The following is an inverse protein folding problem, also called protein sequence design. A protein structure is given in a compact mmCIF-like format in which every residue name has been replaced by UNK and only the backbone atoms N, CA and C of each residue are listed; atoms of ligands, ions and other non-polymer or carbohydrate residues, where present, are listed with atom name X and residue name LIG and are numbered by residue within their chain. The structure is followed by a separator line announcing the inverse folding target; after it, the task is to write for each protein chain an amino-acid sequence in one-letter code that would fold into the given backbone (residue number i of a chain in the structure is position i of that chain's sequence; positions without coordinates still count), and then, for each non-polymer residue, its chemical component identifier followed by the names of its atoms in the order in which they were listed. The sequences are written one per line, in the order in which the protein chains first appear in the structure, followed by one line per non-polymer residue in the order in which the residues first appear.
data_IF_034269947702
#
_entry.id   IF_034269947702
#
_cell.length_a   1.000
_cell.length_b   1.000
_cell.length_c   1.000
_cell.angle_alpha   90.00
_cell.angle_beta   90.00
_cell.angle_gamma   90.00
#
_symmetry.space_group_name_H-M   'P 1'
#
loop_
_entity.id
_entity.type
_entity.pdbx_description
1 polymer ?
#
# COMPACT_ATOMS: atom_id res chain seq x y z
N UNK A 1 9.51 24.42 52.23
CA UNK A 1 9.00 24.08 53.49
C UNK A 1 7.83 23.74 53.86
N UNK A 2 7.97 23.29 55.08
CA UNK A 2 6.42 22.39 55.68
C UNK A 2 5.49 23.52 56.19
N UNK A 3 6.14 24.70 55.93
CA UNK A 3 5.60 26.43 56.32
C UNK A 3 4.52 26.71 54.92
N UNK A 4 4.57 25.81 53.85
CA UNK A 4 4.33 26.23 52.31
C UNK A 4 2.83 25.29 52.08
N UNK A 5 2.23 24.58 53.23
CA UNK A 5 1.42 23.30 53.08
C UNK A 5 0.06 24.19 53.66
N UNK A 6 -0.84 23.75 52.94
CA UNK A 6 -1.54 24.05 53.41
C UNK A 6 -3.04 22.80 53.71
N UNK A 7 -4.04 23.23 54.40
CA UNK A 7 -4.67 22.13 54.78
C UNK A 7 -6.38 21.85 54.00
N UNK A 8 -6.46 21.21 53.54
CA UNK A 8 -7.80 20.62 52.51
C UNK A 8 -8.84 19.30 52.72
N UNK A 9 -10.02 20.05 53.16
CA UNK A 9 -10.93 18.73 53.43
C UNK A 9 -11.55 18.18 51.90
N UNK A 10 -11.00 16.80 51.93
CA UNK A 10 -11.42 16.39 50.85
C UNK A 10 -12.73 15.07 50.96
N UNK A 11 -13.57 14.41 50.05
CA UNK A 11 -14.09 13.80 50.32
C UNK A 11 -13.47 12.13 51.15
N UNK A 12 -12.39 12.46 51.34
CA UNK A 12 -11.39 11.50 51.57
C UNK A 12 -10.69 11.65 52.74
N UNK A 13 -10.90 13.15 53.20
CA UNK A 13 -10.25 13.38 54.67
C UNK A 13 -9.71 14.64 54.50
N UNK A 14 -8.60 14.90 55.44
CA UNK A 14 -8.01 16.59 55.76
C UNK A 14 -6.75 15.97 54.85
N UNK A 15 -5.82 16.40 53.70
CA UNK A 15 -4.72 16.47 52.95
C UNK A 15 -3.95 17.26 53.11
N UNK A 16 -3.09 17.32 53.50
CA UNK A 16 -1.78 18.59 53.35
C UNK A 16 -1.42 19.01 51.74
N UNK A 17 -2.23 20.15 51.43
CA UNK A 17 -1.85 20.26 49.33
C UNK A 17 -0.68 21.77 49.86
N UNK A 18 0.26 21.68 48.42
CA UNK A 18 1.35 22.38 48.24
C UNK A 18 1.13 22.92 46.81
N UNK A 19 0.39 24.22 46.61
CA UNK A 19 0.35 25.01 45.37
C UNK A 19 1.83 25.33 45.05
N UNK A 20 2.14 24.72 43.93
CA UNK A 20 3.39 25.20 43.45
C UNK A 20 3.17 25.77 42.04
N UNK A 21 3.41 27.08 41.64
CA UNK A 21 3.52 27.86 40.69
C UNK A 21 4.67 27.38 39.86
N UNK A 22 4.60 27.01 39.01
CA UNK A 22 5.51 26.98 37.70
C UNK A 22 5.79 28.28 36.35
N UNK A 23 6.70 28.93 37.07
CA UNK A 23 6.34 29.92 35.66
C UNK A 23 6.79 29.37 34.67
N UNK A 24 6.31 29.90 33.22
CA UNK A 24 5.85 29.70 32.07
C UNK A 24 7.52 29.79 31.57
N UNK A 25 7.93 28.96 30.68
CA UNK A 25 9.42 29.26 29.52
C UNK A 25 8.79 29.59 28.49
N UNK A 26 9.97 30.39 28.12
CA UNK A 26 9.30 30.44 26.47
C UNK A 26 9.24 29.78 25.27
N UNK A 27 8.09 29.69 24.41
CA UNK A 27 7.83 28.95 23.51
C UNK A 27 9.33 28.65 23.02
N UNK A 28 9.98 28.98 22.30
CA UNK A 28 11.12 28.51 21.67
C UNK A 28 12.48 28.40 22.65
N UNK A 29 12.26 28.15 23.76
CA UNK A 29 13.08 27.57 24.68
C UNK A 29 12.59 26.10 24.57
N UNK A 30 11.34 25.52 24.76
CA UNK A 30 10.51 24.74 24.63
C UNK A 30 10.17 23.51 23.60
N UNK A 31 10.16 24.37 22.46
CA UNK A 31 10.42 23.29 20.99
C UNK A 31 11.12 22.77 21.01
N UNK A 32 12.80 22.91 20.64
CA UNK A 32 13.68 21.85 20.80
C UNK A 32 13.39 20.81 21.15
N UNK A 33 13.38 20.55 22.59
CA UNK A 33 13.02 19.45 23.88
C UNK A 33 11.60 18.79 22.72
N UNK A 34 10.73 19.21 22.46
CA UNK A 34 9.78 18.84 21.86
C UNK A 34 9.79 17.90 20.46
N UNK A 35 10.46 18.74 19.96
CA UNK A 35 11.06 18.28 18.68
C UNK A 35 11.79 16.81 18.45
N UNK A 36 12.88 16.99 19.29
CA UNK A 36 13.42 15.84 19.84
C UNK A 36 13.01 14.76 20.16
N UNK A 37 11.40 14.48 20.94
CA UNK A 37 11.27 13.68 21.06
C UNK A 37 9.90 13.29 19.94
N UNK A 38 9.62 14.07 19.42
CA UNK A 38 8.76 14.03 18.36
C UNK A 38 9.60 12.77 17.59
N UNK A 39 10.55 13.10 17.07
CA UNK A 39 11.99 12.23 16.27
C UNK A 39 11.75 10.98 17.06
N UNK A 40 12.06 10.86 18.20
CA UNK A 40 12.36 9.79 18.85
C UNK A 40 10.94 8.56 18.83
N UNK A 41 10.02 9.30 18.88
CA UNK A 41 8.67 8.84 18.58
C UNK A 41 7.80 7.98 17.28
N UNK A 42 8.64 8.76 15.93
CA UNK A 42 8.13 8.37 15.05
C UNK A 42 8.80 6.46 14.79
N UNK A 43 7.83 6.02 14.47
CA UNK A 43 8.75 4.60 14.18
C UNK A 43 8.15 4.21 12.87
N UNK A 44 8.97 3.29 12.22
CA UNK A 44 8.49 3.06 10.41
C UNK A 44 8.79 1.46 10.56
N UNK A 45 8.20 1.06 9.92
CA UNK A 45 8.37 -0.03 9.48
C UNK A 45 10.13 -0.99 9.36
N UNK A 46 10.68 0.07 8.92
CA UNK A 46 11.89 -0.27 8.76
C UNK A 46 12.91 1.16 8.98
N UNK A 47 13.74 0.77 10.09
CA UNK A 47 14.20 1.76 10.59
C UNK A 47 15.95 1.54 10.22
N UNK A 48 16.28 2.58 9.50
CA UNK A 48 17.75 3.03 9.22
C UNK A 48 19.16 3.53 10.15
N UNK A 49 20.05 2.77 10.47
CA UNK A 49 21.30 3.62 11.44
C UNK A 49 21.90 4.47 9.67
N UNK A 50 21.87 5.71 9.91
CA UNK A 50 22.80 6.19 9.13
C UNK A 50 23.44 7.79 10.17
N UNK A 51 24.21 6.65 11.52
CA UNK A 51 25.16 7.81 12.28
C UNK A 51 24.63 8.86 12.83
N UNK A 52 23.55 9.55 13.20
CA UNK A 52 22.98 10.86 13.39
C UNK A 52 22.90 10.71 14.91
N UNK A 53 22.70 11.60 15.89
CA UNK A 53 22.13 11.70 17.53
C UNK A 53 21.66 13.40 16.95
N UNK A 54 20.76 13.30 18.36
CA UNK A 54 20.42 13.98 19.61
C UNK A 54 21.20 14.34 20.37
N UNK A 55 20.91 15.88 21.39
CA UNK A 55 21.53 16.57 22.35
C UNK A 55 20.76 15.97 23.03
N UNK A 56 20.25 14.93 22.90
CA UNK A 56 19.40 14.12 24.31
C UNK A 56 19.81 13.07 25.13
N UNK A 57 20.58 12.59 24.83
CA UNK A 57 21.66 11.95 25.33
C UNK A 57 21.12 10.28 25.27
N UNK A 58 20.15 10.19 24.39
CA UNK A 58 19.57 8.43 24.21
C UNK A 58 20.14 8.04 22.92
N UNK A 59 21.32 8.30 22.72
CA UNK A 59 22.55 7.98 21.72
C UNK A 59 22.10 7.81 19.78
N UNK A 60 21.60 7.08 19.82
CA UNK A 60 22.04 6.97 17.66
C UNK A 60 20.23 7.05 17.61
N UNK A 61 20.04 8.44 16.50
CA UNK A 61 18.91 8.61 16.27
C UNK A 61 18.77 7.95 15.10
N UNK A 62 17.39 6.59 15.06
CA UNK A 62 17.15 5.78 14.12
C UNK A 62 16.02 6.63 12.92
N UNK A 63 16.40 6.18 12.08
CA UNK A 63 15.03 6.97 11.22
C UNK A 63 14.58 6.01 9.83
N UNK A 64 13.30 6.22 9.03
CA UNK A 64 13.01 5.61 8.14
C UNK A 64 13.74 6.29 7.04
N UNK A 65 14.66 7.13 6.94
CA UNK A 65 15.55 7.31 6.05
C UNK A 65 16.20 8.69 6.26
N UNK A 66 18.01 8.54 5.97
CA UNK A 66 18.64 10.29 6.14
C UNK A 66 17.85 11.07 6.25
N UNK A 67 17.72 11.71 7.06
CA UNK A 67 17.18 13.23 7.59
C UNK A 67 18.25 14.35 6.53
N UNK A 68 17.67 14.88 5.25
CA UNK A 68 18.55 16.12 4.47
C UNK A 68 18.57 17.20 4.90
N UNK A 69 17.60 18.04 5.47
CA UNK A 69 17.05 19.19 6.32
C UNK A 69 15.63 19.15 7.07
N UNK A 70 16.06 20.30 8.09
CA UNK A 70 14.81 20.13 8.26
C UNK A 70 14.09 22.20 8.51
N UNK A 71 13.04 22.62 8.22
CA UNK A 71 12.41 23.12 8.08
C UNK A 71 11.85 23.39 9.68
N UNK A 72 11.84 24.32 10.25
CA UNK A 72 11.31 24.42 12.07
C UNK A 72 11.60 25.89 12.59
N UNK A 73 10.63 26.42 12.41
CA UNK A 73 10.09 28.00 12.40
C UNK A 73 8.98 28.62 13.71
N UNK A 74 9.07 29.18 14.42
CA UNK A 74 8.26 29.82 15.38
C UNK A 74 8.10 31.13 15.05
N UNK A 75 6.92 31.73 15.14
CA UNK A 75 6.99 33.61 14.66
C UNK A 75 7.75 33.66 13.54
N UNK A 76 7.76 33.03 12.53
CA UNK A 76 8.78 33.65 11.45
C UNK A 76 10.42 33.10 11.41
N UNK A 77 10.70 33.04 13.07
CA UNK A 77 12.02 32.77 12.97
C UNK A 77 11.99 31.60 13.33
N UNK A 78 13.74 30.92 12.73
CA UNK A 78 14.11 29.56 13.10
C UNK A 78 14.16 29.43 14.54
N UNK A 79 13.60 28.39 14.95
CA UNK A 79 14.12 27.86 16.15
C UNK A 79 15.02 27.19 15.79
N UNK A 80 16.66 27.05 16.94
CA UNK A 80 17.65 26.51 16.88
C UNK A 80 17.77 24.84 17.13
N UNK A 81 17.87 24.07 16.45
CA UNK A 81 18.05 22.51 16.63
C UNK A 81 19.26 21.82 15.83
N UNK A 82 19.56 21.14 16.10
CA UNK A 82 20.99 20.53 14.96
C UNK A 82 20.35 18.66 15.57
N UNK A 83 20.14 18.05 14.31
CA UNK A 83 20.44 16.86 14.09
C UNK A 83 22.39 16.65 14.50
N UNK A 84 23.00 16.23 14.98
CA UNK A 84 24.66 15.96 15.16
C UNK A 84 25.29 14.74 14.34
N UNK A 85 25.80 14.66 13.58
CA UNK A 85 26.56 13.44 13.58
C UNK A 85 27.19 12.77 14.37
N UNK A 86 27.13 11.14 14.76
CA UNK A 86 27.77 10.70 15.77
C UNK A 86 29.64 10.78 15.30
N UNK A 87 30.76 10.97 16.45
CA UNK A 87 31.70 10.95 16.00
C UNK A 87 32.22 9.45 15.13
N UNK A 88 31.77 8.44 15.37
CA UNK A 88 32.30 7.50 14.93
C UNK A 88 31.84 6.99 13.68
N UNK A 89 31.32 8.00 12.77
CA UNK A 89 30.34 8.34 11.73
C UNK A 89 31.31 7.97 10.63
N UNK A 90 31.79 6.56 10.07
CA UNK A 90 32.58 6.24 8.78
C UNK A 90 32.54 7.55 7.51
N UNK A 91 31.40 7.53 7.29
CA UNK A 91 31.30 8.46 6.15
C UNK A 91 31.12 9.89 6.18
N UNK A 92 32.19 10.54 5.27
CA UNK A 92 32.34 11.93 5.04
C UNK A 92 30.85 12.84 4.45
N UNK A 93 29.72 12.05 3.95
CA UNK A 93 28.35 11.77 3.30
C UNK A 93 27.39 12.59 4.62
N UNK A 94 27.76 12.24 6.10
CA UNK A 94 27.35 12.45 7.31
C UNK A 94 27.39 13.50 7.45
N UNK A 95 26.56 14.45 7.53
CA UNK A 95 26.69 16.31 8.38
C UNK A 95 25.28 16.13 9.41
N UNK A 96 26.30 17.27 10.04
CA UNK A 96 24.76 18.32 10.99
C UNK A 96 24.16 18.50 10.09
N UNK A 97 22.52 18.43 10.84
CA UNK A 97 21.16 18.83 10.04
C UNK A 97 20.80 20.18 10.76
N UNK A 98 20.87 20.98 10.86
CA UNK A 98 20.84 22.36 11.49
C UNK A 98 19.43 22.62 11.12
N UNK A 99 18.70 23.10 11.57
CA UNK A 99 17.48 23.82 11.56
C UNK A 99 17.26 25.16 10.97
N UNK A 100 16.72 25.20 9.47
CA UNK A 100 16.74 26.60 8.50
C UNK A 100 15.23 27.14 8.22
N UNK A 101 15.10 27.97 7.67
CA UNK A 101 14.23 28.39 6.67
C UNK A 101 13.59 28.32 5.48
N UNK A 102 14.73 27.15 4.99
CA UNK A 102 14.75 26.56 3.77
C UNK A 102 13.76 25.08 3.10
N UNK A 103 13.14 25.01 2.55
CA UNK A 103 12.55 23.81 1.42
C UNK A 103 12.82 24.08 0.36
N UNK A 104 12.41 22.86 -0.26
CA UNK A 104 12.57 22.63 -2.01
C UNK A 104 11.47 22.23 -2.57
N UNK A 105 11.82 22.55 -4.24
CA UNK A 105 10.28 22.14 -4.86
C UNK A 105 10.86 20.76 -5.11
N UNK A 106 9.87 20.39 -6.39
CA UNK A 106 10.14 19.21 -6.75
C UNK A 106 11.32 18.75 -7.44
N UNK A 107 12.11 17.46 -7.37
CA UNK A 107 12.88 17.24 -7.56
C UNK A 107 13.11 17.28 -9.27
N UNK A 108 12.47 17.27 -10.26
CA UNK A 108 12.65 17.35 -11.51
C UNK A 108 11.69 18.38 -12.04
N UNK A 109 10.53 18.51 -11.72
CA UNK A 109 9.41 19.50 -11.95
C UNK A 109 9.98 21.50 -11.96
N UNK A 110 10.66 21.60 -10.27
CA UNK A 110 10.77 22.75 -10.39
C UNK A 110 12.08 23.64 -10.94
N UNK A 111 11.78 24.57 -10.98
CA UNK A 111 12.93 25.47 -11.90
C UNK A 111 13.85 26.26 -11.59
N UNK A 112 13.01 26.63 -9.65
CA UNK A 112 13.70 27.22 -8.69
C UNK A 112 14.19 25.77 -7.66
N UNK A 113 14.29 25.81 -6.37
CA UNK A 113 13.69 24.92 -5.60
C UNK A 113 14.80 23.11 -5.23
N UNK A 114 15.49 23.16 -6.88
CA UNK A 114 16.48 22.22 -6.88
C UNK A 114 17.17 22.06 -5.80
N UNK A 115 17.92 21.14 -5.87
CA UNK A 115 19.48 20.63 -5.12
C UNK A 115 20.09 22.06 -5.39
N UNK A 116 20.68 22.92 -4.53
CA UNK A 116 21.47 24.18 -4.89
C UNK A 116 20.79 25.47 -4.79
N UNK A 117 19.32 25.28 -5.17
CA UNK A 117 18.42 26.87 -5.36
C UNK A 117 17.49 26.59 -4.26
N UNK A 118 17.47 26.25 -2.93
CA UNK A 118 16.77 26.83 -1.51
C UNK A 118 15.85 28.07 -1.78
N UNK A 119 14.46 27.07 -1.12
CA UNK A 119 13.38 28.48 -1.45
C UNK A 119 13.28 28.93 -0.07
N UNK A 120 13.63 29.92 0.37
CA UNK A 120 13.17 30.44 2.05
C UNK A 120 12.02 30.94 2.28
N UNK A 121 11.36 30.04 3.42
CA UNK A 121 9.98 30.62 4.26
C UNK A 121 9.69 30.99 5.33
N UNK A 122 8.89 31.71 5.58
CA UNK A 122 8.76 32.16 6.50
C UNK A 122 7.50 31.98 7.77
N UNK A 123 6.24 31.53 6.52
CA UNK A 123 5.14 31.17 7.09
C UNK A 123 4.95 29.66 6.97
N UNK A 124 3.70 28.84 7.37
CA UNK A 124 3.53 28.12 7.08
C UNK A 124 2.54 28.09 5.43
N UNK A 125 1.73 29.29 5.51
CA UNK A 125 0.57 29.76 4.20
C UNK A 125 2.16 30.26 3.20
N UNK A 126 2.98 30.45 3.37
CA UNK A 126 4.40 31.06 2.29
C UNK A 126 4.73 29.27 2.15
N UNK A 127 5.07 28.55 2.99
CA UNK A 127 5.17 27.18 2.28
C UNK A 127 4.60 26.63 1.62
N UNK A 128 2.77 26.33 1.84
CA UNK A 128 2.40 26.07 1.16
C UNK A 128 2.52 26.52 0.00
N UNK A 129 2.06 28.08 -0.75
CA UNK A 129 2.36 28.83 -1.53
C UNK A 129 3.48 28.69 -2.63
N UNK A 130 4.50 28.94 -2.21
CA UNK A 130 5.48 28.62 -2.90
C UNK A 130 5.92 27.18 -3.02
N UNK A 131 5.59 25.99 -2.45
CA UNK A 131 5.68 24.84 -3.05
C UNK A 131 4.53 24.59 -4.33
N UNK A 132 3.52 24.66 -4.26
CA UNK A 132 2.86 24.81 -5.18
C UNK A 132 3.32 25.24 -6.42
N UNK A 133 3.68 26.38 -6.16
CA UNK A 133 4.70 27.00 -7.58
C UNK A 133 5.46 26.85 -7.88
N UNK A 134 6.30 25.37 -7.13
CA UNK A 134 7.37 24.73 -8.07
C UNK A 134 6.97 23.11 -7.71
N UNK A 135 5.50 22.91 -8.09
CA UNK A 135 5.22 21.55 -8.59
C UNK A 135 5.17 20.77 -7.32
N UNK A 136 4.93 21.07 -6.02
CA UNK A 136 4.74 20.47 -4.69
C UNK A 136 3.46 20.39 -4.14
N UNK A 137 2.88 19.53 -4.03
CA UNK A 137 1.11 19.84 -3.55
C UNK A 137 1.53 19.27 -1.88
N UNK A 138 1.39 19.69 -0.96
CA UNK A 138 1.78 19.27 0.52
C UNK A 138 0.29 18.43 0.49
N UNK A 139 -1.03 19.13 0.93
CA UNK A 139 -2.42 18.51 0.79
C UNK A 139 -2.52 16.96 0.19
N UNK A 140 -2.91 15.61 1.12
CA UNK A 140 -3.11 14.47 0.60
C UNK A 140 -4.63 14.22 -0.20
N UNK A 141 -5.63 15.16 0.80
CA UNK A 141 -6.86 15.50 0.07
C UNK A 141 -6.59 16.06 -1.49
N UNK A 142 -5.54 17.14 -1.72
CA UNK A 142 -5.62 18.14 -2.67
C UNK A 142 -5.28 17.03 -4.17
N UNK A 143 -4.25 16.53 -3.89
CA UNK A 143 -3.18 15.17 -4.66
C UNK A 143 -4.35 14.64 -5.05
N UNK A 144 -4.97 13.72 -4.40
CA UNK A 144 -6.23 12.95 -4.28
C UNK A 144 -7.17 13.55 -5.28
N UNK A 145 -7.69 14.33 -5.33
CA UNK A 145 -9.22 14.91 -5.95
C UNK A 145 -8.52 15.14 -6.98
N UNK A 146 -7.02 16.19 -7.54
CA UNK A 146 -6.63 16.07 -8.47
C UNK A 146 -6.17 14.63 -9.15
N UNK A 147 -5.63 13.99 -8.70
CA UNK A 147 -5.80 12.45 -9.83
C UNK A 147 -6.63 12.53 -10.06
N UNK A 148 -8.13 12.14 -9.43
CA UNK A 148 -9.36 11.72 -9.50
C UNK A 148 -9.69 12.47 -10.80
N UNK A 149 -9.50 13.64 -10.56
CA UNK A 149 -10.44 14.55 -11.88
C UNK A 149 -9.55 14.37 -13.19
N UNK A 150 -8.43 14.25 -12.95
CA UNK A 150 -7.40 14.09 -14.43
C UNK A 150 -7.42 12.72 -14.76
N UNK A 151 -7.69 11.60 -14.12
CA UNK A 151 -8.35 9.92 -14.14
C UNK A 151 -9.79 10.66 -15.34
N UNK A 152 -10.69 10.81 -14.35
CA UNK A 152 -11.98 10.83 -15.05
C UNK A 152 -12.12 11.72 -16.33
N UNK A 153 -11.19 12.79 -16.62
CA UNK A 153 -10.86 13.35 -17.58
C UNK A 153 -10.25 12.46 -19.12
N UNK A 154 -8.80 11.93 -18.64
CA UNK A 154 -8.57 10.98 -19.13
C UNK A 154 -9.01 9.73 -19.53
N UNK A 155 -10.02 9.16 -19.19
CA UNK A 155 -10.54 8.40 -19.43
C UNK A 155 -11.72 8.41 -19.95
N UNK A 156 -12.45 10.04 -20.59
CA UNK A 156 -13.53 10.09 -21.02
C UNK A 156 -13.30 10.59 -22.78
N UNK A 157 -12.31 10.73 -22.50
CA UNK A 157 -11.09 10.98 -24.19
C UNK A 157 -11.06 9.62 -24.75
N UNK A 158 -11.23 8.43 -24.19
CA UNK A 158 -10.74 7.34 -24.66
C UNK A 158 -12.52 6.53 -24.62
N UNK A 159 -13.64 7.58 -24.86
CA UNK A 159 -15.09 7.10 -24.34
C UNK A 159 -15.21 5.83 -23.12
N UNK A 160 -14.20 5.79 -22.09
CA UNK A 160 -14.28 5.08 -20.85
C UNK A 160 -14.36 6.08 -19.35
N UNK A 161 -14.41 5.13 -18.12
CA UNK A 161 -14.34 5.62 -17.25
C UNK A 161 -13.52 4.66 -16.49
N UNK A 162 -12.76 5.19 -15.93
CA UNK A 162 -12.04 4.26 -14.58
C UNK A 162 -12.78 3.53 -13.25
N UNK A 163 -12.95 2.13 -13.39
CA UNK A 163 -13.51 1.36 -12.58
C UNK A 163 -13.24 2.12 -11.26
N UNK A 164 -13.47 2.71 -10.69
CA UNK A 164 -12.68 2.61 -9.01
C UNK A 164 -13.99 2.59 -7.98
N UNK A 165 -15.27 3.08 -8.40
CA UNK A 165 -16.70 2.86 -7.18
C UNK A 165 -16.88 1.23 -7.13
N UNK A 166 -16.66 0.53 -6.15
CA UNK A 166 -17.10 -1.04 -5.97
C UNK A 166 -16.22 -1.71 -6.31
N UNK A 167 -14.85 -1.34 -6.66
CA UNK A 167 -13.53 -1.93 -7.07
C UNK A 167 -12.89 -2.16 -6.09
N UNK A 168 -12.59 -3.09 -5.00
CA UNK A 168 -12.09 -2.64 -4.26
C UNK A 168 -9.99 -2.06 -4.22
N UNK A 169 -9.93 -2.90 -5.30
CA UNK A 169 -8.08 -2.75 -5.53
C UNK A 169 -8.10 -1.10 -6.05
N UNK A 170 -9.25 -0.63 -6.96
CA UNK A 170 -9.15 0.42 -7.51
C UNK A 170 -9.05 1.80 -6.82
N UNK A 171 -10.11 1.30 -5.75
CA UNK A 171 -9.98 2.26 -4.44
C UNK A 171 -8.99 2.45 -3.45
N UNK A 172 -8.38 1.21 -3.27
CA UNK A 172 -7.29 1.10 -2.60
C UNK A 172 -6.10 2.11 -3.27
N UNK A 173 -6.06 2.00 -4.33
CA UNK A 173 -4.82 2.47 -5.33
C UNK A 173 -5.29 3.42 -5.52
N UNK A 174 -6.46 4.37 -5.28
CA UNK A 174 -6.24 5.85 -5.16
C UNK A 174 -6.34 6.52 -4.09
N UNK A 175 -6.23 5.73 -3.05
CA UNK A 175 -5.98 6.37 -1.47
C UNK A 175 -4.56 6.15 -1.48
N UNK A 176 -3.67 5.40 -1.93
CA UNK A 176 -2.30 5.02 -2.27
C UNK A 176 -1.49 6.18 -2.64
N UNK A 177 -1.63 6.20 -4.44
CA UNK A 177 -0.74 6.94 -5.17
C UNK A 177 -0.79 8.54 -4.58
N UNK A 178 -1.70 8.99 -3.66
CA UNK A 178 -1.44 10.55 -3.54
C UNK A 178 0.11 10.34 -2.68
N UNK A 179 0.19 9.48 -1.73
CA UNK A 179 0.98 9.39 -1.13
C UNK A 179 2.58 8.99 -1.79
N UNK A 180 2.65 8.44 -2.66
CA UNK A 180 3.61 8.19 -3.60
C UNK A 180 4.20 9.47 -4.98
N UNK A 181 3.69 10.64 -4.63
CA UNK A 181 3.32 11.83 -5.69
C UNK A 181 3.45 12.98 -5.33
N UNK A 182 4.10 13.94 -5.40
CA UNK A 182 4.03 15.22 -5.14
C UNK A 182 3.21 16.10 -5.57
N UNK A 183 3.25 15.66 -7.16
CA UNK A 183 2.49 16.63 -8.26
C UNK A 183 2.27 16.05 -9.49
N UNK A 184 0.69 15.18 -8.85
CA UNK A 184 0.44 14.57 -9.74
C UNK A 184 0.09 14.67 -11.18
N UNK A 185 0.25 13.61 -12.30
CA UNK A 185 0.09 14.03 -14.12
C UNK A 185 -0.38 13.30 -14.18
N UNK A 186 -1.51 12.81 -15.34
CA UNK A 186 -2.00 11.62 -16.18
C UNK A 186 -1.83 10.74 -17.37
N UNK A 187 -1.23 10.34 -17.53
CA UNK A 187 -0.43 9.86 -18.80
C UNK A 187 -1.63 8.39 -19.03
N UNK A 188 -2.17 8.27 -20.73
CA UNK A 188 -2.67 6.86 -20.82
C UNK A 188 -1.60 6.20 -21.84
N UNK A 189 -2.19 5.03 -21.64
CA UNK A 189 -1.57 4.15 -22.51
C UNK A 189 -2.26 2.73 -23.08
N UNK A 190 -1.85 2.32 -23.96
CA UNK A 190 -2.78 0.66 -24.70
C UNK A 190 -1.59 0.26 -24.37
N UNK A 191 -2.77 -1.62 -24.82
CA UNK A 191 -2.16 -2.58 -24.51
C UNK A 191 -2.64 -3.41 -26.11
N UNK A 192 -2.27 -4.65 -26.32
CA UNK A 192 -2.83 -5.69 -27.29
C UNK A 192 -4.15 -5.66 -26.75
N UNK A 193 -5.35 -5.75 -28.01
CA UNK A 193 -6.58 -5.89 -27.55
C UNK A 193 -6.69 -7.82 -27.24
N UNK A 194 -5.66 -8.71 -27.76
CA UNK A 194 -5.93 -10.42 -27.79
C UNK A 194 -5.88 -10.18 -25.88
N UNK A 195 -4.88 -9.58 -25.38
CA UNK A 195 -4.86 -9.75 -23.91
C UNK A 195 -6.22 -9.29 -23.23
N UNK A 196 -7.42 -9.05 -23.77
CA UNK A 196 -8.90 -9.30 -23.11
C UNK A 196 -9.19 -10.56 -23.00
N UNK A 197 -8.38 -11.74 -23.32
CA UNK A 197 -8.88 -12.40 -23.42
C UNK A 197 -8.27 -13.52 -22.29
N UNK A 198 -7.68 -12.83 -21.71
CA UNK A 198 -7.04 -13.26 -19.86
C UNK A 198 -8.16 -13.05 -18.78
N UNK A 199 -8.24 -13.77 -17.77
CA UNK A 199 -9.16 -13.33 -17.03
C UNK A 199 -8.97 -11.83 -16.29
N UNK A 200 -10.05 -10.97 -16.27
CA UNK A 200 -9.92 -9.33 -15.32
C UNK A 200 -8.97 -9.68 -14.53
N UNK A 201 -9.53 -10.36 -13.41
CA UNK A 201 -8.58 -10.57 -11.80
C UNK A 201 -7.23 -10.48 -12.35
N UNK A 202 -6.51 -11.05 -13.66
CA UNK A 202 -5.08 -11.30 -13.94
C UNK A 202 -5.06 -10.25 -14.54
N UNK A 203 -5.72 -8.93 -15.21
CA UNK A 203 -5.43 -8.00 -15.65
C UNK A 203 -5.56 -6.85 -14.82
N UNK A 204 -6.78 -6.71 -14.44
CA UNK A 204 -6.60 -6.09 -12.70
C UNK A 204 -5.21 -6.25 -11.75
N UNK A 205 -4.75 -7.37 -11.57
CA UNK A 205 -3.46 -7.55 -10.26
C UNK A 205 -2.25 -6.87 -11.60
N UNK A 206 -2.11 -7.41 -12.64
CA UNK A 206 -1.23 -7.07 -13.38
C UNK A 206 -1.29 -5.72 -13.64
N UNK A 207 -2.10 -4.37 -13.67
CA UNK A 207 -2.24 -3.26 -14.21
C UNK A 207 -2.16 -2.66 -12.91
N UNK A 208 -2.80 -2.99 -11.88
CA UNK A 208 -2.94 -2.41 -10.29
C UNK A 208 -1.61 -2.65 -9.40
N UNK A 209 -1.88 -3.70 -9.06
CA UNK A 209 -0.94 -3.94 -8.04
C UNK A 209 0.70 -4.32 -8.52
N UNK A 210 0.68 -4.58 -9.55
CA UNK A 210 2.17 -4.84 -10.44
C UNK A 210 2.83 -3.08 -11.04
N UNK A 211 1.84 -2.79 -11.12
CA UNK A 211 1.98 -1.30 -12.04
C UNK A 211 1.83 0.05 -11.54
N UNK A 212 0.66 -0.10 -10.43
CA UNK A 212 0.16 0.77 -10.21
C UNK A 212 -0.95 2.07 -10.93
N UNK A 213 -1.64 1.20 -12.21
CA UNK A 213 -2.02 2.05 -13.32
C UNK A 213 -3.48 1.79 -13.13
N UNK A 214 -4.34 2.28 -13.30
CA UNK A 214 -6.12 2.37 -13.31
C UNK A 214 -6.76 1.92 -14.83
N UNK A 215 -7.22 0.86 -14.66
CA UNK A 215 -7.48 0.00 -16.19
C UNK A 215 -9.10 0.72 -16.46
N UNK A 216 -8.99 1.15 -17.28
CA UNK A 216 -10.31 1.90 -18.20
C UNK A 216 -11.38 1.22 -18.38
N UNK A 217 -12.10 0.89 -18.49
CA UNK A 217 -13.84 0.58 -18.69
C UNK A 217 -14.42 1.66 -19.72
N UNK A 218 -15.02 0.31 -20.69
CA UNK A 218 -16.08 1.31 -21.83
C UNK A 218 -17.28 1.52 -21.22
N UNK A 219 -18.36 1.38 -21.68
CA UNK A 219 -20.07 2.22 -21.44
C UNK A 219 -20.69 1.08 -20.78
N UNK A 220 -19.80 -0.24 -20.95
CA UNK A 220 -20.72 -1.51 -20.88
C UNK A 220 -19.82 -2.39 -19.61
N UNK A 221 -19.23 -1.72 -19.09
CA UNK A 221 -18.84 -1.93 -17.61
C UNK A 221 -17.29 -2.72 -18.48
N UNK A 222 -17.23 -3.57 -19.53
CA UNK A 222 -15.86 -4.43 -19.94
C UNK A 222 -14.97 -3.51 -20.00
N UNK A 223 -13.72 -3.97 -19.39
CA UNK A 223 -12.36 -3.69 -19.87
C UNK A 223 -11.58 -3.20 -21.46
N UNK A 224 -11.46 -1.48 -21.63
CA UNK A 224 -10.55 -1.76 -22.88
C UNK A 224 -9.26 -2.57 -22.65
N UNK A 225 -8.80 -2.03 -23.76
CA UNK A 225 -7.39 -2.46 -23.96
C UNK A 225 -6.22 -0.74 -24.10
N UNK A 226 -6.62 -0.50 -22.67
CA UNK A 226 -6.04 0.95 -22.28
C UNK A 226 -6.65 1.35 -20.75
N UNK A 227 -5.01 1.66 -20.17
CA UNK A 227 -4.50 2.18 -18.98
C UNK A 227 -4.54 3.35 -18.49
N UNK A 228 -4.92 4.22 -17.09
CA UNK A 228 -4.09 5.28 -17.18
C UNK A 228 -3.27 5.10 -15.99
N UNK A 229 -1.64 5.63 -16.00
CA UNK A 229 -0.52 5.89 -15.27
C UNK A 229 -0.38 7.06 -14.44
N UNK A 230 -0.46 7.31 -13.28
CA UNK A 230 -0.32 8.35 -12.31
C UNK A 230 0.91 8.75 -12.21
N UNK A 231 1.25 9.79 -12.92
CA UNK A 231 2.95 10.07 -12.86
C UNK A 231 3.72 11.55 -12.11
N UNK A 232 4.50 11.55 -11.67
CA UNK A 232 5.44 12.52 -11.12
C UNK A 232 6.37 13.14 -11.76
N UNK A 233 5.64 13.47 -13.21
CA UNK A 233 7.17 13.93 -14.29
C UNK A 233 6.50 14.78 -15.10
N UNK A 234 7.07 15.45 -15.94
CA UNK A 234 6.96 17.00 -16.34
C UNK A 234 5.84 17.07 -17.75
N UNK A 235 4.56 17.51 -17.71
CA UNK A 235 4.01 17.39 -19.10
C UNK A 235 4.32 18.30 -19.96
N UNK A 236 4.67 17.20 -20.85
CA UNK A 236 4.85 17.37 -22.57
C UNK A 236 5.81 16.46 -22.73
N UNK A 237 6.35 14.94 -21.96
CA UNK A 237 7.04 14.03 -22.61
C UNK A 237 6.02 12.60 -22.80
N UNK A 238 4.43 12.71 -22.40
CA UNK A 238 3.28 12.17 -22.43
C UNK A 238 3.55 10.45 -23.63
N UNK A 239 3.48 10.96 -24.64
CA UNK A 239 3.97 9.63 -25.63
C UNK A 239 5.27 8.78 -25.14
N UNK A 240 5.88 9.86 -24.83
CA UNK A 240 7.79 9.13 -24.31
C UNK A 240 6.97 8.17 -23.00
N UNK A 241 6.38 9.02 -22.08
CA UNK A 241 6.04 7.74 -21.42
C UNK A 241 5.32 6.97 -21.60
N UNK A 242 4.12 7.26 -22.22
CA UNK A 242 3.12 5.97 -22.77
C UNK A 242 3.91 5.05 -23.46
N UNK A 243 4.91 5.02 -23.81
CA UNK A 243 5.39 4.11 -25.06
C UNK A 243 6.20 3.10 -23.87
N UNK A 244 6.65 3.77 -23.21
CA UNK A 244 7.65 3.11 -21.85
C UNK A 244 6.79 2.69 -21.23
N UNK A 245 5.89 2.23 -20.85
CA UNK A 245 4.79 2.54 -19.82
C UNK A 245 3.88 0.92 -20.59
N UNK A 246 3.87 1.10 -22.10
CA UNK A 246 2.91 0.08 -22.88
C UNK A 246 3.54 -1.17 -22.88
N UNK A 247 5.08 -1.09 -22.78
CA UNK A 247 6.51 -1.79 -23.08
C UNK A 247 6.24 -2.88 -22.04
N UNK A 248 6.41 -2.28 -20.58
CA UNK A 248 6.23 -2.94 -19.45
C UNK A 248 5.29 -3.41 -19.67
N UNK A 249 3.97 -3.30 -19.55
CA UNK A 249 2.48 -3.72 -19.33
C UNK A 249 2.17 -4.93 -20.14
N UNK A 250 3.03 -4.36 -22.06
CA UNK A 250 3.19 -6.11 -22.35
C UNK A 250 3.67 -6.96 -22.36
N UNK A 251 4.73 -6.87 -21.79
CA UNK A 251 5.97 -8.07 -20.89
C UNK A 251 4.75 -8.47 -20.26
N UNK A 252 4.37 -7.89 -19.27
CA UNK A 252 3.96 -8.44 -18.28
C UNK A 252 3.18 -9.17 -18.55
N UNK A 253 1.75 -9.09 -19.33
CA UNK A 253 0.59 -9.58 -19.60
C UNK A 253 1.38 -10.86 -20.86
N UNK A 254 2.21 -10.47 -21.50
CA UNK A 254 2.88 -11.92 -22.07
C UNK A 254 3.30 -12.69 -21.16
N UNK A 255 3.54 -12.61 -20.27
CA UNK A 255 4.36 -14.04 -18.89
C UNK A 255 2.81 -14.19 -18.57
N UNK A 256 1.66 -13.43 -18.12
CA UNK A 256 0.73 -14.03 -17.49
C UNK A 256 -0.45 -14.88 -18.86
N UNK A 257 0.09 -14.01 -20.14
CA UNK A 257 -0.42 -15.23 -20.52
C UNK A 257 -0.31 -16.79 -21.30
N UNK A 258 1.48 -16.66 -21.10
CA UNK A 258 1.73 -17.96 -21.45
C UNK A 258 1.45 -18.89 -20.11
N UNK A 259 1.59 -17.85 -19.16
CA UNK A 259 1.03 -18.51 -17.65
C UNK A 259 -0.27 -19.50 -17.48
N UNK A 260 -1.43 -18.51 -18.14
CA UNK A 260 -2.65 -18.71 -18.30
C UNK A 260 -2.96 -19.57 -19.20
N UNK A 261 -2.28 -19.80 -20.85
CA UNK A 261 -2.26 -20.86 -21.39
C UNK A 261 -1.65 -22.16 -21.40
N UNK A 262 -0.61 -22.18 -20.83
CA UNK A 262 0.17 -22.92 -20.25
C UNK A 262 -0.82 -24.25 -19.19
N UNK A 263 -1.19 -23.58 -18.17
CA UNK A 263 -1.84 -24.30 -16.58
C UNK A 263 -3.08 -24.27 -17.55
N UNK A 264 -3.67 -23.98 -18.47
CA UNK A 264 -5.12 -25.43 -18.95
C UNK A 264 -4.93 -26.18 -19.81
N UNK A 265 -3.47 -26.71 -20.13
CA UNK A 265 -3.37 -27.90 -20.95
C UNK A 265 -2.91 -28.87 -19.47
N UNK A 266 -3.45 -28.89 -18.17
CA UNK A 266 -3.28 -29.81 -17.29
C UNK A 266 -4.60 -29.05 -16.16
N UNK A 267 -5.70 -30.40 -15.78
CA UNK A 267 -6.87 -29.72 -14.81
C UNK A 267 -5.86 -30.15 -13.37
N UNK A 268 -6.81 -29.33 -12.56
CA UNK A 268 -6.27 -28.99 -11.49
C UNK A 268 -6.68 -30.13 -10.56
N UNK A 269 -6.88 -31.17 -10.79
CA UNK A 269 -7.27 -32.27 -10.16
C UNK A 269 -6.06 -33.18 -10.41
N UNK A 270 -5.46 -32.98 -11.55
CA UNK A 270 -4.11 -33.80 -11.75
C UNK A 270 -2.76 -32.80 -11.27
N UNK A 271 -3.09 -31.95 -10.77
CA UNK A 271 -2.21 -31.26 -9.88
C UNK A 271 -1.80 -31.37 -8.42
N UNK A 272 -3.10 -32.05 -7.77
CA UNK A 272 -3.44 -32.39 -6.72
C UNK A 272 -1.40 -33.09 -6.16
N UNK A 273 -1.45 -34.63 -7.10
CA UNK A 273 0.16 -34.47 -6.32
C UNK A 273 1.33 -33.61 -6.26
N UNK A 274 1.36 -32.62 -6.84
CA UNK A 274 1.95 -31.85 -6.48
C UNK A 274 2.31 -30.92 -5.49
N UNK A 275 1.29 -31.56 -4.58
CA UNK A 275 0.63 -30.46 -3.38
C UNK A 275 1.12 -31.71 -2.24
N UNK A 276 1.70 -32.49 -2.72
CA UNK A 276 2.59 -33.77 -1.74
C UNK A 276 3.98 -33.24 -1.54
N UNK A 277 4.00 -32.63 -2.03
CA UNK A 277 5.98 -32.20 -2.24
C UNK A 277 5.86 -30.71 -1.51
N UNK A 278 4.56 -29.91 -1.11
CA UNK A 278 4.76 -28.57 -0.64
C UNK A 278 4.56 -28.91 0.44
N UNK A 279 5.40 -28.44 1.71
CA UNK A 279 5.75 -28.46 3.63
C UNK A 279 4.07 -27.61 3.64
N UNK A 280 3.42 -28.04 4.23
CA UNK A 280 2.38 -26.68 5.22
C UNK A 280 2.99 -26.96 6.39
N UNK A 281 3.38 -28.23 7.06
CA UNK A 281 3.80 -27.60 8.12
C UNK A 281 4.28 -29.40 8.90
N UNK A 282 5.47 -28.97 9.71
CA UNK A 282 6.58 -30.39 10.02
C UNK A 282 5.66 -31.31 10.69
N UNK A 283 4.56 -30.99 11.76
CA UNK A 283 4.14 -32.05 12.10
C UNK A 283 3.01 -32.13 11.47
N UNK A 284 2.00 -32.22 10.33
CA UNK A 284 1.11 -32.00 9.93
C UNK A 284 1.22 -32.53 8.37
N UNK A 285 2.34 -32.21 7.82
CA UNK A 285 2.67 -32.98 6.79
C UNK A 285 2.32 -31.84 5.32
N UNK A 286 2.24 -32.11 4.40
CA UNK A 286 1.79 -31.41 2.93
C UNK A 286 0.35 -30.57 3.06
N UNK A 287 0.56 -30.07 1.98
CA UNK A 287 -0.38 -29.34 1.43
C UNK A 287 -1.62 -30.35 0.88
N UNK A 288 -0.49 -31.28 0.26
CA UNK A 288 -1.77 -32.49 -0.23
C UNK A 288 -2.38 -33.36 1.25
N UNK A 289 -0.93 -33.45 2.29
CA UNK A 289 -2.31 -33.94 3.90
C UNK A 289 -3.50 -33.06 4.05
N UNK A 290 -3.06 -31.83 3.85
CA UNK A 290 -4.21 -30.78 4.35
C UNK A 290 -5.17 -31.17 3.72
N UNK A 291 -5.31 -30.92 2.55
CA UNK A 291 -6.38 -31.15 1.15
C UNK A 291 -7.12 -32.14 1.40
N UNK A 292 -6.81 -33.18 1.61
CA UNK A 292 -7.61 -34.70 2.24
C UNK A 292 -7.93 -34.75 3.74
N UNK A 293 -7.41 -34.09 4.78
CA UNK A 293 -8.35 -33.74 5.93
C UNK A 293 -9.47 -32.51 5.85
N UNK A 294 -9.24 -31.55 5.15
CA UNK A 294 -10.22 -30.88 4.72
C UNK A 294 -11.45 -31.41 4.18
N UNK A 295 -11.27 -32.28 3.03
CA UNK A 295 -12.03 -32.88 2.28
C UNK A 295 -12.77 -34.00 3.01
N UNK A 296 -12.53 -34.49 4.02
CA UNK A 296 -13.22 -35.64 4.88
C UNK A 296 -14.18 -34.29 5.91
N UNK A 297 -12.93 -33.66 6.29
CA UNK A 297 -14.07 -32.71 7.54
C UNK A 297 -15.26 -31.57 6.61
N UNK A 298 -15.04 -31.66 4.96
CA UNK A 298 -16.15 -30.92 4.85
C UNK A 298 -17.46 -31.53 4.63
N UNK A 299 -17.09 -33.09 4.46
CA UNK A 299 -17.98 -33.77 3.93
C UNK A 299 -18.96 -34.17 4.84
N UNK A 300 -18.55 -34.41 6.18
CA UNK A 300 -18.94 -34.89 7.94
C UNK A 300 -19.20 -32.89 8.01
N UNK A 301 -19.29 -32.32 8.05
CA UNK A 301 -19.69 -30.94 8.41
C UNK A 301 -20.90 -30.72 7.43
N UNK A 302 -20.84 -30.98 6.23
CA UNK A 302 -22.02 -30.82 5.67
C UNK A 302 -23.37 -32.03 5.86
N UNK A 303 -22.77 -33.31 6.37
CA UNK A 303 -23.91 -33.80 6.58
C UNK A 303 -24.18 -34.01 7.89
N UNK A 304 -23.36 -34.33 8.89
CA UNK A 304 -23.39 -34.45 10.25
C UNK A 304 -24.12 -33.17 10.94
N UNK A 305 -23.68 -32.32 10.88
CA UNK A 305 -23.76 -30.53 11.47
C UNK A 305 -25.02 -29.91 10.73
N UNK A 306 -24.68 -29.69 9.37
CA UNK A 306 -26.22 -29.39 8.51
C UNK A 306 -27.44 -30.08 8.18
N UNK A 307 -27.40 -30.96 8.54
CA UNK A 307 -28.10 -32.45 8.05
C UNK A 307 -28.10 -32.14 6.12
N UNK A 308 -27.01 -31.64 5.50
CA UNK A 308 -27.43 -31.56 4.17
C UNK A 308 -27.94 -32.96 3.44
N UNK A 309 -28.02 -32.90 1.94
CA UNK A 309 -28.12 -33.97 1.16
C UNK A 309 -26.94 -34.94 0.53
N UNK A 310 -26.20 -35.94 0.48
CA UNK A 310 -25.01 -36.59 0.01
C UNK A 310 -24.51 -36.10 -0.90
N UNK A 311 -25.90 -35.27 -2.10
CA UNK A 311 -25.25 -34.36 -3.20
C UNK A 311 -24.32 -33.59 -2.69
N UNK A 312 -24.86 -32.64 -1.85
CA UNK A 312 -24.13 -31.31 -1.44
C UNK A 312 -23.01 -31.65 -0.92
N UNK A 313 -23.10 -32.85 0.34
CA UNK A 313 -21.64 -33.13 0.70
C UNK A 313 -20.69 -33.89 0.26
N UNK A 314 -21.14 -33.86 -1.63
CA UNK A 314 -20.12 -34.57 -2.18
C UNK A 314 -19.26 -33.31 -3.34
N UNK A 315 -20.37 -32.13 -2.93
CA UNK A 315 -19.73 -31.32 -3.88
C UNK A 315 -18.63 -30.46 -3.09
N UNK A 316 -19.32 -30.07 -1.42
CA UNK A 316 -18.46 -30.09 -0.15
C UNK A 316 -16.80 -30.10 -0.36
N UNK A 317 -17.00 -31.46 -0.41
CA UNK A 317 -16.00 -32.44 -0.35
C UNK A 317 -15.01 -32.02 -1.59
N UNK A 318 -15.62 -32.09 -2.96
CA UNK A 318 -14.99 -31.77 -3.62
C UNK A 318 -14.37 -30.63 -3.68
N UNK A 319 -14.97 -29.14 -3.63
CA UNK A 319 -14.20 -28.18 -3.42
C UNK A 319 -13.07 -28.43 -2.73
N UNK A 320 -13.30 -28.69 -1.23
CA UNK A 320 -12.40 -29.06 -0.14
C UNK A 320 -11.43 -30.28 -0.99
N UNK A 321 -11.55 -30.70 -2.17
CA UNK A 321 -10.34 -31.91 -2.29
C UNK A 321 -9.62 -30.62 -3.33
N UNK A 322 -10.04 -29.86 -4.38
CA UNK A 322 -9.46 -28.70 -4.92
C UNK A 322 -9.04 -27.21 -4.43
N UNK A 323 -9.47 -26.94 -3.09
CA UNK A 323 -9.02 -25.92 -2.87
C UNK A 323 -7.80 -24.87 -2.51
N UNK A 324 -6.53 -25.87 -2.85
CA UNK A 324 -5.46 -25.31 -3.30
C UNK A 324 -4.50 -26.20 -4.20
N UNK A 325 -5.42 -26.50 -5.12
CA UNK A 325 -4.93 -26.93 -6.52
C UNK A 325 -4.06 -26.26 -6.98
N UNK A 326 -4.78 -24.93 -7.11
CA UNK A 326 -3.93 -23.68 -7.76
C UNK A 326 -2.62 -23.25 -7.22
N UNK A 327 -2.39 -23.65 -6.01
CA UNK A 327 -0.83 -23.04 -5.36
C UNK A 327 -0.01 -24.05 -6.59
N UNK A 328 -0.31 -24.91 -7.09
CA UNK A 328 0.37 -25.97 -8.10
C UNK A 328 0.90 -25.61 -9.59
N UNK A 329 -0.06 -24.21 -9.88
CA UNK A 329 -0.28 -23.73 -10.94
C UNK A 329 0.82 -22.80 -11.30
N UNK A 330 1.77 -22.20 -12.78
CA UNK A 330 2.23 -21.27 -12.67
C UNK A 330 2.20 -20.16 -12.61
N UNK A 331 0.93 -19.80 -13.03
CA UNK A 331 -0.09 -18.67 -12.70
C UNK A 331 -0.30 -18.15 -11.33
N UNK A 332 -0.54 -18.74 -10.41
CA UNK A 332 -0.10 -18.71 -8.63
C UNK A 332 1.21 -18.27 -8.59
N UNK A 333 2.09 -19.16 -9.03
CA UNK A 333 3.28 -19.37 -8.57
C UNK A 333 3.84 -17.65 -9.12
N UNK A 334 4.07 -17.02 -9.84
CA UNK A 334 4.08 -15.85 -10.45
C UNK A 334 3.21 -14.60 -10.36
N UNK A 335 1.89 -15.00 -9.61
CA UNK A 335 0.74 -13.92 -8.78
C UNK A 335 0.21 -14.69 -7.92
N UNK A 336 0.63 -14.64 -6.46
CA UNK A 336 0.44 -15.14 -5.25
C UNK A 336 -0.73 -14.71 -4.96
N UNK A 337 -1.01 -13.55 -5.45
CA UNK A 337 -2.54 -12.27 -4.72
C UNK A 337 -3.57 -13.49 -5.64
N UNK A 338 -3.02 -14.22 -6.66
CA UNK A 338 -4.41 -14.23 -7.49
C UNK A 338 -4.97 -16.08 -7.10
N UNK A 339 -4.20 -16.62 -5.90
CA UNK A 339 -4.66 -17.67 -4.80
C UNK A 339 -6.14 -17.35 -4.82
N UNK A 340 -6.67 -18.59 -4.81
CA UNK A 340 -8.17 -18.73 -5.02
C UNK A 340 -9.22 -18.40 -6.24
N UNK A 341 -9.03 -17.39 -6.53
CA UNK A 341 -9.45 -16.29 -8.26
C UNK A 341 -9.47 -17.18 -8.96
N UNK A 342 -7.74 -17.78 -8.96
CA UNK A 342 -7.55 -18.58 -10.49
C UNK A 342 -8.09 -20.17 -9.99
N UNK A 343 -8.13 -20.83 -9.00
CA UNK A 343 -8.52 -21.89 -8.64
C UNK A 343 -10.09 -21.93 -8.77
N UNK A 344 -11.06 -20.84 -8.98
CA UNK A 344 -12.37 -21.06 -9.54
C UNK A 344 -12.32 -20.56 -10.58
N UNK A 345 -11.51 -19.80 -11.30
CA UNK A 345 -11.62 -19.53 -13.24
C UNK A 345 -10.93 -20.71 -13.59
N UNK A 346 -10.29 -21.79 -13.11
CA UNK A 346 -9.61 -22.87 -13.87
C UNK A 346 -10.80 -23.83 -13.68
N UNK A 347 -11.75 -24.10 -12.34
CA UNK A 347 -12.58 -25.19 -12.15
C UNK A 347 -13.80 -24.82 -13.12
N UNK A 348 -14.40 -23.66 -13.15
CA UNK A 348 -15.05 -23.19 -14.32
C UNK A 348 -14.92 -23.74 -15.37
N UNK A 349 -13.32 -23.03 -15.99
CA UNK A 349 -13.01 -23.49 -17.09
C UNK A 349 -12.77 -25.32 -17.78
N UNK A 350 -12.63 -26.01 -16.94
CA UNK A 350 -12.73 -27.53 -16.54
C UNK A 350 -14.31 -28.17 -16.29
N UNK A 351 -15.20 -26.95 -16.00
CA UNK A 351 -16.67 -27.55 -16.23
C UNK A 351 -17.28 -28.48 -14.65
N UNK A 352 -16.20 -27.61 -13.83
CA UNK A 352 -16.85 -28.10 -12.49
C UNK A 352 -17.69 -27.66 -12.29
N UNK A 353 -19.05 -27.78 -11.36
CA UNK A 353 -20.19 -27.07 -10.73
C UNK A 353 -19.76 -25.83 -10.12
N UNK A 354 -20.57 -24.54 -10.31
CA UNK A 354 -20.74 -23.27 -9.75
C UNK A 354 -20.11 -23.07 -8.63
N UNK A 355 -20.79 -23.85 -7.77
CA UNK A 355 -20.96 -23.92 -6.67
C UNK A 355 -19.43 -24.28 -5.83
N UNK A 356 -18.83 -25.37 -6.26
CA UNK A 356 -17.53 -26.07 -6.32
C UNK A 356 -16.80 -25.30 -6.67
N UNK A 357 -16.84 -24.22 -7.85
CA UNK A 357 -15.76 -23.74 -8.14
C UNK A 357 -15.81 -22.06 -7.05
N UNK A 358 -16.72 -21.59 -6.87
CA UNK A 358 -17.09 -20.56 -6.10
C UNK A 358 -16.15 -20.97 -5.07
N UNK A 359 -16.88 -22.09 -4.06
CA UNK A 359 -16.00 -22.09 -3.06
C UNK A 359 -14.59 -22.57 -2.80
N UNK A 360 -13.96 -22.67 -3.84
CA UNK A 360 -12.52 -22.67 -4.10
C UNK A 360 -11.52 -20.96 -3.72
N UNK A 361 -12.42 -20.24 -4.21
CA UNK A 361 -12.41 -18.55 -3.99
C UNK A 361 -12.56 -18.14 -2.49
N UNK A 362 -13.55 -18.70 -2.02
CA UNK A 362 -14.09 -18.16 -1.05
C UNK A 362 -13.76 -18.66 0.37
N UNK A 363 -12.82 -19.85 0.02
CA UNK A 363 -12.10 -20.74 1.48
C UNK A 363 -11.31 -19.53 1.80
N UNK A 364 -10.83 -18.94 1.40
CA UNK A 364 -9.82 -17.46 1.90
C UNK A 364 -10.79 -16.30 2.13
N UNK A 365 -11.96 -16.18 2.21
CA UNK A 365 -12.77 -15.05 2.75
C UNK A 365 -12.91 -15.12 4.19
N UNK A 366 -12.69 -14.07 5.19
CA UNK A 366 -12.65 -12.71 4.73
C UNK A 366 -11.13 -12.55 4.83
N UNK A 367 -10.29 -12.26 3.58
CA UNK A 367 -9.15 -12.02 3.54
C UNK A 367 -8.33 -10.87 4.31
N UNK A 368 -8.92 -9.76 4.50
CA UNK A 368 -8.65 -9.03 5.53
C UNK A 368 -9.78 -8.66 6.42
N UNK A 369 -9.41 -7.66 7.51
CA UNK A 369 -9.94 -6.86 8.49
C UNK A 369 -11.64 -6.02 7.94
N UNK A 370 -12.62 -6.51 8.31
CA UNK A 370 -13.51 -6.25 7.58
C UNK A 370 -13.93 -6.24 6.13
N UNK A 371 -13.65 -7.34 5.49
CA UNK A 371 -14.01 -8.06 4.25
C UNK A 371 -15.56 -8.49 4.64
N UNK A 372 -15.83 -9.20 3.56
CA UNK A 372 -17.17 -10.41 3.70
C UNK A 372 -16.72 -11.62 4.03
N UNK A 373 -17.48 -12.07 4.92
CA UNK A 373 -17.83 -13.62 4.58
C UNK A 373 -18.44 -14.26 3.94
N UNK A 374 -17.51 -15.56 3.35
CA UNK A 374 -17.93 -16.44 2.39
C UNK A 374 -19.63 -16.53 2.09
N UNK A 375 -20.17 -16.27 0.78
CA UNK A 375 -21.39 -16.03 0.54
C UNK A 375 -22.01 -17.65 0.16
N UNK A 376 -21.18 -18.93 -0.21
CA UNK A 376 -21.58 -19.87 -0.30
C UNK A 376 -22.16 -20.73 0.83
#
# INVERSE_FOLDING_TARGET
EVSALAQEDTPKGKYLTYMKSIRGRATVDVMPELLGNLLRELAFPRMMHWDAQLEDGRGELMFGRPIRWLLFLYGGRVVPFTISRLAVASSSRVQDVVTGANTYGHRFLATSGRAGRAIKVRSFDEYRKKLAEQFVLIARGERRDRIRRELDGAARKMNGHVLIKGQPQSEALLDEVPDLIEYPSVVAGAFGADFLQLPEEVLATTLIHHQHYFPVAGPQGKLLPAFLAVTNTQPGNDRGIATNAERVVTARLRDARFFWDSDRTVGLEARLARLDTVLFHKALGSYGDKTKRIEVLARAIATDVFGRSADVADQAARAAKLCKADLATDMVGEFPELQGVMGRTYALAQGEPADVAHALDEVYMPRQAGDGIAPS
#
